data_IF_337178496743
#
_entry.id   IF_337178496743
#
_cell.length_a   1.000
_cell.length_b   1.000
_cell.length_c   1.000
_cell.angle_alpha   90.00
_cell.angle_beta   90.00
_cell.angle_gamma   90.00
#
_symmetry.space_group_name_H-M   'P 1'
#
loop_
_entity.id
_entity.type
_entity.pdbx_description
1 polymer ?
#
# COMPACT_ATOMS: atom_id res chain seq x y z
N UNK A 1 16.97 -1.20 3.68
CA UNK A 1 16.13 -1.28 4.57
C UNK A 1 14.92 -0.22 4.35
N UNK A 2 13.85 -0.46 3.73
CA UNK A 2 12.92 0.65 3.79
C UNK A 2 12.21 1.53 5.13
N UNK A 3 12.69 2.28 4.95
CA UNK A 3 12.69 2.90 6.56
C UNK A 3 11.13 3.42 7.06
N UNK A 4 9.93 3.28 6.02
CA UNK A 4 9.02 3.37 6.39
C UNK A 4 7.85 2.15 6.06
N UNK A 5 7.90 0.92 6.11
CA UNK A 5 6.82 -0.17 5.38
C UNK A 5 6.72 -1.00 6.60
N UNK A 6 5.24 -1.18 6.73
CA UNK A 6 5.12 -1.95 7.84
C UNK A 6 4.06 -3.18 7.60
N UNK A 7 4.08 -4.41 7.47
CA UNK A 7 2.98 -5.35 7.76
C UNK A 7 1.58 -5.24 8.54
N UNK A 8 0.87 -4.97 8.75
CA UNK A 8 -0.35 -4.90 9.23
C UNK A 8 -0.44 -6.40 10.63
N UNK A 9 -1.07 -5.99 11.60
CA UNK A 9 -1.54 -6.91 12.16
C UNK A 9 -2.97 -7.97 11.58
N UNK A 10 -3.64 -7.10 10.53
CA UNK A 10 -4.33 -7.91 9.65
C UNK A 10 -3.91 -8.87 9.39
N UNK A 11 -2.40 -8.28 8.56
CA UNK A 11 -2.04 -9.55 7.51
C UNK A 11 -1.54 -10.46 8.02
N UNK A 12 -0.68 -10.25 9.24
CA UNK A 12 -0.36 -11.12 9.79
C UNK A 12 -1.01 -11.76 10.43
N UNK A 13 -2.40 -11.59 10.79
CA UNK A 13 -3.37 -12.70 11.35
C UNK A 13 -4.31 -13.23 10.59
N UNK A 14 -4.25 -12.78 9.28
CA UNK A 14 -4.32 -14.09 8.62
C UNK A 14 -3.63 -14.95 7.51
N UNK A 15 -2.04 -14.49 7.65
CA UNK A 15 -1.19 -15.33 7.30
C UNK A 15 -0.76 -16.50 8.53
N UNK A 16 -0.84 -16.40 9.77
CA UNK A 16 -0.89 -17.65 10.90
C UNK A 16 -2.74 -18.39 10.32
N UNK A 17 -3.48 -17.68 10.57
CA UNK A 17 -4.75 -18.59 10.36
C UNK A 17 -4.79 -19.24 8.94
N UNK A 18 -4.14 -18.89 8.00
CA UNK A 18 -4.13 -19.54 6.33
C UNK A 18 -3.25 -20.58 6.88
N UNK A 19 -1.93 -20.41 7.45
CA UNK A 19 -1.26 -21.28 7.28
C UNK A 19 -1.91 -22.76 8.11
N UNK A 20 -2.35 -22.39 9.06
CA UNK A 20 -3.19 -23.29 10.10
C UNK A 20 -4.30 -24.05 9.66
N UNK A 21 -4.65 -23.76 8.43
CA UNK A 21 -5.88 -24.51 7.42
C UNK A 21 -6.89 -23.59 7.54
N UNK A 22 -7.44 -22.80 8.92
CA UNK A 22 -8.79 -21.77 9.36
C UNK A 22 -9.18 -20.98 8.16
N UNK A 23 -8.50 -20.42 7.23
CA UNK A 23 -9.06 -20.04 5.89
C UNK A 23 -8.46 -19.67 4.61
N UNK A 24 -8.57 -19.67 3.67
CA UNK A 24 -8.16 -19.42 2.27
C UNK A 24 -7.25 -17.80 2.58
N UNK A 25 -6.03 -17.89 2.48
CA UNK A 25 -5.18 -16.10 2.31
C UNK A 25 -5.86 -15.41 1.56
N UNK A 26 -6.50 -14.54 1.43
CA UNK A 26 -7.04 -13.19 0.83
C UNK A 26 -5.98 -12.53 -0.01
N UNK A 27 -5.92 -12.58 -1.50
CA UNK A 27 -4.71 -12.59 -2.46
C UNK A 27 -5.38 -11.32 -2.63
N UNK A 28 -4.00 -10.09 -2.46
CA UNK A 28 -3.96 -9.05 -2.89
C UNK A 28 -4.41 -8.40 -4.39
N UNK A 29 -5.43 -7.51 -3.82
CA UNK A 29 -6.21 -7.10 -5.13
C UNK A 29 -5.94 -5.86 -5.44
N UNK A 30 -5.25 -4.55 -4.76
CA UNK A 30 -4.85 -3.67 -5.34
C UNK A 30 -4.13 -2.63 -4.38
N UNK A 31 -4.24 -1.06 -4.70
CA UNK A 31 -3.61 -0.48 -3.84
C UNK A 31 -4.41 1.00 -3.60
N UNK A 32 -4.52 1.15 -2.17
CA UNK A 32 -4.83 2.21 -1.46
C UNK A 32 -4.01 3.35 -1.47
N UNK A 33 -4.32 4.71 -1.85
CA UNK A 33 -3.42 6.34 -2.18
C UNK A 33 -3.94 7.06 -1.59
N UNK A 34 -2.93 7.67 -0.54
CA UNK A 34 -3.53 8.94 0.26
C UNK A 34 -2.71 9.76 0.59
N UNK A 35 -3.17 10.98 1.38
CA UNK A 35 -2.21 11.93 1.51
C UNK A 35 -2.13 12.26 2.86
N UNK A 36 -2.04 11.17 3.95
CA UNK A 36 -2.26 11.20 5.21
C UNK A 36 -0.91 10.73 5.91
N UNK A 37 0.38 10.74 5.06
CA UNK A 37 1.69 9.97 5.28
C UNK A 37 2.71 10.69 6.13
N UNK A 38 2.24 12.14 6.39
CA UNK A 38 3.36 13.22 6.61
C UNK A 38 2.51 14.29 7.27
N UNK A 39 3.23 14.78 8.17
CA UNK A 39 2.49 15.49 9.57
C UNK A 39 2.47 17.59 8.81
N UNK A 40 2.24 18.30 10.00
CA UNK A 40 2.23 19.70 8.96
C UNK A 40 3.61 19.96 8.74
N UNK A 41 4.68 19.75 9.42
CA UNK A 41 5.94 20.07 8.92
C UNK A 41 6.39 19.47 7.26
N UNK A 42 5.68 18.50 6.73
CA UNK A 42 5.93 17.60 5.84
C UNK A 42 7.27 16.30 6.18
N UNK A 43 7.27 16.28 7.52
CA UNK A 43 7.89 15.27 8.13
C UNK A 43 7.21 13.94 7.99
N UNK A 44 8.15 12.79 7.33
CA UNK A 44 7.56 11.28 7.01
C UNK A 44 6.89 10.81 8.78
N UNK A 45 5.75 10.26 8.65
CA UNK A 45 5.12 9.91 9.74
C UNK A 45 5.33 8.38 9.89
N UNK A 46 5.98 7.55 10.26
CA UNK A 46 5.95 6.04 10.38
C UNK A 46 4.60 5.44 10.80
N UNK A 47 4.62 4.29 9.87
CA UNK A 47 2.69 4.05 9.69
C UNK A 47 2.69 2.81 10.99
N UNK A 48 1.94 2.74 11.73
CA UNK A 48 1.70 1.34 12.68
C UNK A 48 1.20 0.43 12.33
N UNK A 49 1.83 -0.79 12.82
CA UNK A 49 1.13 -1.96 12.56
C UNK A 49 -0.44 -2.05 12.78
N UNK A 50 -0.90 -1.49 13.78
CA UNK A 50 -2.07 -1.49 14.25
C UNK A 50 -3.19 -0.77 13.15
N UNK A 51 -2.77 -0.47 12.40
CA UNK A 51 -3.61 0.36 11.35
C UNK A 51 -4.51 -0.45 10.24
N UNK A 52 -5.42 0.00 10.55
CA UNK A 52 -6.49 -1.27 9.52
C UNK A 52 -6.90 -0.31 7.89
N UNK A 53 -6.57 1.04 8.35
CA UNK A 53 -6.75 2.03 6.95
C UNK A 53 -5.68 3.15 6.39
N UNK A 54 -5.73 3.61 5.50
CA UNK A 54 -4.59 4.91 5.46
C UNK A 54 -5.53 6.35 6.39
N UNK A 55 -4.57 6.90 6.48
CA UNK A 55 -4.78 8.23 7.10
C UNK A 55 -5.49 9.33 7.02
N UNK A 56 -5.40 8.93 5.47
CA UNK A 56 -6.39 10.09 4.23
C UNK A 56 -6.52 9.71 3.41
N UNK A 57 -7.44 8.36 3.20
CA UNK A 57 -7.54 7.64 1.79
C UNK A 57 -7.91 8.52 0.31
N UNK A 58 -7.63 8.67 -0.33
CA UNK A 58 -8.04 9.27 -1.86
C UNK A 58 -8.31 8.38 -2.59
N UNK A 59 -7.74 7.71 -2.95
CA UNK A 59 -8.14 6.65 -3.74
C UNK A 59 -8.02 5.20 -3.66
N UNK A 60 -8.60 3.81 -4.20
CA UNK A 60 -8.13 2.89 -4.55
C UNK A 60 -8.43 2.52 -6.32
N UNK A 61 -7.09 1.85 -6.24
CA UNK A 61 -7.41 1.15 -7.61
C UNK A 61 -6.74 -0.26 -7.75
N UNK A 62 -7.40 -0.96 -9.04
CA UNK A 62 -6.38 -2.48 -8.79
C UNK A 62 -5.17 -2.30 -8.89
N UNK A 63 -4.35 -3.53 -8.91
CA UNK A 63 -3.12 -3.61 -9.10
C UNK A 63 -2.62 -4.21 -10.45
N UNK A 64 -1.67 -3.13 -11.56
CA UNK A 64 -1.79 -3.01 -12.78
C UNK A 64 -0.79 -5.07 -13.16
N UNK A 65 -0.47 -5.32 -11.95
CA UNK A 65 0.31 -6.93 -11.52
C UNK A 65 0.98 -6.87 -11.04
N UNK A 66 2.02 -8.02 -10.52
CA UNK A 66 2.87 -8.20 -9.47
C UNK A 66 4.18 -8.97 -9.96
N UNK A 67 4.80 -9.34 -9.67
CA UNK A 67 6.23 -10.49 -10.04
C UNK A 67 6.69 -10.62 -8.39
N UNK A 68 7.40 -11.60 -8.86
CA UNK A 68 8.47 -12.09 -7.52
C UNK A 68 9.83 -11.80 -7.90
N UNK A 69 10.20 -11.11 -7.04
CA UNK A 69 11.47 -10.75 -7.45
C UNK A 69 12.55 -10.88 -6.63
N UNK A 70 12.28 -11.64 -5.59
CA UNK A 70 13.13 -12.65 -4.72
C UNK A 70 12.54 -14.18 -4.13
N UNK A 71 12.56 -15.10 -3.89
CA UNK A 71 12.34 -16.13 -2.89
C UNK A 71 11.14 -15.81 -2.20
N UNK A 72 11.23 -14.80 -1.52
CA UNK A 72 10.46 -13.95 -0.20
C UNK A 72 9.88 -13.16 -0.63
N UNK A 73 9.75 -12.07 -1.83
CA UNK A 73 9.14 -10.98 -2.02
C UNK A 73 8.61 -10.92 -2.95
N UNK A 74 7.22 -10.80 -3.05
CA UNK A 74 6.45 -10.20 -4.30
C UNK A 74 6.07 -8.96 -3.99
N UNK A 75 7.08 -8.63 -5.58
CA UNK A 75 6.37 -7.07 -5.66
C UNK A 75 5.10 -6.57 -6.41
N UNK A 76 4.09 -5.62 -5.53
CA UNK A 76 3.04 -5.33 -6.89
C UNK A 76 3.14 -4.08 -6.97
N UNK A 77 2.50 -3.90 -8.14
CA UNK A 77 2.71 -2.67 -9.15
C UNK A 77 1.14 -2.39 -8.88
N UNK A 78 0.90 -0.37 -9.43
CA UNK A 78 -0.36 -0.17 -9.72
C UNK A 78 0.15 1.30 -10.20
N UNK A 79 -0.83 1.65 -11.44
CA UNK A 79 -0.39 2.87 -12.30
C UNK A 79 -1.11 3.73 -11.68
N UNK A 80 -1.42 5.05 -11.63
CA UNK A 80 -2.19 5.94 -11.71
C UNK A 80 -1.80 6.65 -12.92
N UNK A 81 -3.38 6.58 -13.57
CA UNK A 81 -3.73 7.29 -15.12
C UNK A 81 -3.09 8.73 -14.88
N UNK A 82 -3.82 8.76 -15.99
CA UNK A 82 -3.00 11.05 -16.11
C UNK A 82 -4.31 11.52 -15.30
N UNK A 83 -5.59 11.66 -15.57
CA UNK A 83 -6.62 12.15 -14.68
C UNK A 83 -6.47 11.50 -13.33
N UNK A 84 -5.80 10.71 -12.34
CA UNK A 84 -6.29 10.06 -11.53
C UNK A 84 -5.57 10.60 -10.48
N UNK A 85 -6.44 11.13 -9.61
CA UNK A 85 -5.35 12.17 -8.39
C UNK A 85 -4.72 12.53 -9.03
N UNK A 86 -4.82 13.54 -10.25
CA UNK A 86 -4.66 14.81 -10.37
C UNK A 86 -4.57 16.20 -9.29
N UNK A 87 -3.60 16.57 -9.59
CA UNK A 87 -3.59 17.61 -8.64
C UNK A 87 -3.56 17.58 -7.25
N UNK A 88 -3.37 16.44 -6.64
CA UNK A 88 -3.09 15.62 -5.27
C UNK A 88 -1.74 15.60 -4.75
N UNK A 89 -1.73 15.03 -3.90
CA UNK A 89 -0.40 15.11 -3.25
C UNK A 89 -0.64 13.66 -2.48
N UNK A 90 0.36 12.51 -2.97
CA UNK A 90 0.19 11.46 -2.39
C UNK A 90 1.35 11.38 -1.39
N UNK A 91 1.23 10.79 -0.08
CA UNK A 91 2.34 10.34 1.03
C UNK A 91 2.25 9.23 1.27
N UNK A 92 1.27 8.53 1.25
CA UNK A 92 1.06 7.05 1.93
C UNK A 92 0.62 6.40 0.63
N UNK A 93 0.72 4.69 0.60
CA UNK A 93 0.59 3.57 -0.01
C UNK A 93 0.04 2.48 0.74
N UNK A 94 -1.06 1.77 0.92
CA UNK A 94 -1.54 0.31 1.31
C UNK A 94 -1.69 -0.67 -0.07
N UNK A 95 -1.22 -1.78 0.41
CA UNK A 95 -1.82 -2.96 -0.29
C UNK A 95 -2.96 -3.35 0.33
N UNK A 96 -4.24 -3.76 -0.38
CA UNK A 96 -5.38 -4.26 0.07
C UNK A 96 -6.05 -5.65 -0.72
N UNK A 97 -6.14 -6.06 0.47
CA UNK A 97 -6.59 -7.63 -0.17
C UNK A 97 -7.63 -8.00 -0.32
N UNK A 98 -8.53 -9.06 -1.16
CA UNK A 98 -9.54 -9.13 -1.81
C UNK A 98 -10.85 -9.13 -0.59
N UNK A 99 -10.92 -9.07 0.70
CA UNK A 99 -11.78 -8.97 2.05
C UNK A 99 -11.40 -6.82 2.22
N UNK A 100 -10.97 -6.04 1.38
CA UNK A 100 -10.63 -4.76 1.44
C UNK A 100 -10.09 -4.25 2.57
N UNK A 101 -8.95 -5.00 3.48
CA UNK A 101 -8.42 -5.44 4.45
C UNK A 101 -7.08 -4.77 4.25
N UNK A 102 -6.34 -3.73 4.19
CA UNK A 102 -4.93 -3.29 4.11
C UNK A 102 -4.56 -3.92 5.04
N UNK A 103 -3.26 -4.54 4.49
CA UNK A 103 -1.97 -5.78 4.86
C UNK A 103 -0.95 -4.89 4.95
N UNK A 104 -0.32 -3.58 4.04
CA UNK A 104 0.84 -3.50 4.15
C UNK A 104 0.61 -1.85 3.94
N UNK A 105 1.27 -1.46 4.33
CA UNK A 105 1.18 0.32 4.54
C UNK A 105 2.87 0.78 4.51
N UNK A 106 3.36 1.77 3.47
CA UNK A 106 4.43 3.12 3.38
C UNK A 106 3.99 3.92 3.18
N UNK A 107 4.62 4.98 3.94
CA UNK A 107 4.49 6.19 4.16
C UNK A 107 6.05 6.81 4.08
N UNK A 108 5.89 7.87 2.75
CA UNK A 108 6.86 8.57 1.98
C UNK A 108 6.58 10.23 2.00
N UNK A 109 7.82 10.91 1.36
CA UNK A 109 7.52 12.48 0.90
C UNK A 109 6.41 12.74 0.20
N UNK A 110 5.59 13.73 0.50
CA UNK A 110 4.61 14.27 -0.21
C UNK A 110 5.52 14.20 -1.84
N UNK A 111 4.38 13.27 -2.93
CA UNK A 111 4.60 13.50 -4.30
C UNK A 111 3.56 13.86 -4.93
N UNK A 112 3.71 14.87 -5.49
CA UNK A 112 2.67 15.28 -6.60
C UNK A 112 2.14 14.85 -7.91
N UNK A 113 0.82 14.85 -8.34
CA UNK A 113 0.42 14.62 -9.42
C UNK A 113 -0.15 15.21 -10.50
N UNK A 114 1.05 15.67 -11.43
CA UNK A 114 0.59 16.84 -12.29
C UNK A 114 -0.68 15.96 -13.48
N UNK A 115 -1.91 16.58 -14.04
CA UNK A 115 -2.88 15.69 -14.67
C UNK A 115 -2.75 15.39 -15.86
N UNK A 116 -1.63 15.29 -16.72
CA UNK A 116 -1.06 14.62 -18.00
C UNK A 116 0.36 13.77 -17.34
N UNK A 117 0.59 13.27 -16.73
CA UNK A 117 1.54 12.11 -16.18
C UNK A 117 1.28 11.06 -15.56
N UNK A 118 1.36 9.82 -16.44
CA UNK A 118 1.38 8.77 -15.49
C UNK A 118 2.36 8.43 -13.94
N UNK A 119 1.94 8.07 -13.38
CA UNK A 119 2.63 7.04 -12.30
C UNK A 119 2.48 6.11 -12.04
N UNK A 120 3.59 5.00 -12.18
CA UNK A 120 3.29 3.61 -11.44
C UNK A 120 4.11 3.71 -10.18
N UNK A 121 3.32 3.08 -8.85
CA UNK A 121 3.94 2.66 -7.56
C UNK A 121 3.92 0.88 -7.38
N UNK A 122 5.19 1.11 -6.72
CA UNK A 122 5.82 -0.32 -6.26
C UNK A 122 5.34 -0.40 -5.04
N UNK A 123 4.99 -1.45 -4.01
CA UNK A 123 4.90 -2.10 -3.03
C UNK A 123 5.41 -3.32 -2.89
N UNK A 124 6.75 -3.96 -2.08
CA UNK A 124 7.11 -5.26 -1.95
C UNK A 124 6.04 -5.47 -0.60
N UNK A 125 5.97 -6.67 -0.88
CA UNK A 125 5.36 -7.57 0.51
C UNK A 125 6.37 -8.93 0.66
N UNK A 126 6.86 -8.85 1.60
CA UNK A 126 8.13 -9.92 2.23
C UNK A 126 7.45 -10.86 3.53
N UNK A 127 7.44 -11.46 3.28
CA UNK A 127 7.48 -12.74 4.78
C UNK A 127 8.46 -13.72 5.05
#
# INVERSE_FOLDING_TARGET
>A
MAQNVIITKSARKKMVQARAGAITLPKIVGMAFGSGGVDSAGNVISPSETQTALKKELLRKPISGYNFITETTCRYECTLGESELAGQYISEIGLYDANGDIVCIKTFTRKGKDNDIEMTYTLDDVF
#
